data_IF_091412077796
#
_entry.id   IF_091412077796
#
_cell.length_a   1.000
_cell.length_b   1.000
_cell.length_c   1.000
_cell.angle_alpha   90.00
_cell.angle_beta   90.00
_cell.angle_gamma   90.00
#
_symmetry.space_group_name_H-M   'P 1'
#
loop_
_entity.id
_entity.type
_entity.pdbx_description
1 polymer ?
#
# COMPACT_ATOMS: atom_id res chain seq x y z
N UNK A 1 -3.68 5.38 1.93
CA UNK A 1 -4.36 3.36 1.88
C UNK A 1 -3.67 2.91 0.63
N UNK A 2 -3.51 1.35 1.27
CA UNK A 2 -3.07 0.63 -0.14
C UNK A 2 -4.25 -0.08 -0.27
N UNK A 3 -4.32 -0.76 -1.52
CA UNK A 3 -5.13 -1.29 -2.56
C UNK A 3 -5.28 -2.65 -2.07
N UNK A 4 -5.83 -3.29 -1.00
CA UNK A 4 -5.81 -4.21 -0.85
C UNK A 4 -7.16 -4.65 -0.09
N UNK A 5 -7.99 -5.92 -0.77
CA UNK A 5 -9.30 -6.04 -0.86
C UNK A 5 -9.04 -7.42 0.17
N UNK A 6 -10.44 -7.76 0.70
CA UNK A 6 -10.66 -9.02 1.66
C UNK A 6 -10.19 -10.00 1.18
N UNK A 7 -10.71 -10.51 -0.07
CA UNK A 7 -10.49 -11.89 -0.95
C UNK A 7 -9.34 -11.87 -1.35
N UNK A 8 -8.70 -10.48 -1.51
CA UNK A 8 -6.47 -10.86 -1.82
C UNK A 8 -6.19 -11.62 -0.60
N UNK A 9 -6.71 -11.04 0.56
CA UNK A 9 -6.11 -11.60 1.81
C UNK A 9 -6.17 -12.65 1.95
N UNK A 10 -7.46 -13.58 1.81
CA UNK A 10 -8.08 -14.65 2.15
C UNK A 10 -7.07 -15.66 0.95
N UNK A 11 -7.34 -15.12 -0.38
CA UNK A 11 -6.60 -15.70 -1.34
C UNK A 11 -4.83 -16.58 -0.80
N UNK A 12 -4.18 -15.58 0.08
CA UNK A 12 -3.12 -15.58 0.69
C UNK A 12 -3.07 -16.54 1.79
N UNK A 13 -3.83 -16.85 2.17
CA UNK A 13 -4.26 -17.66 3.42
C UNK A 13 -4.69 -16.96 4.61
N UNK A 14 -4.53 -15.45 4.34
CA UNK A 14 -5.20 -14.84 5.86
C UNK A 14 -4.06 -14.43 6.43
N UNK A 15 -4.35 -13.46 7.43
CA UNK A 15 -3.16 -12.52 7.76
C UNK A 15 -2.30 -13.16 8.78
N UNK A 16 -2.70 -14.24 8.96
CA UNK A 16 -1.49 -15.42 9.96
C UNK A 16 -0.94 -16.43 9.14
N UNK A 17 -1.14 -16.65 7.69
CA UNK A 17 -0.19 -17.20 7.15
C UNK A 17 1.19 -16.99 6.80
N UNK A 18 1.91 -18.05 6.25
CA UNK A 18 3.33 -17.86 5.94
C UNK A 18 3.46 -17.35 4.40
N UNK A 19 2.27 -17.30 3.47
CA UNK A 19 2.42 -16.42 2.42
C UNK A 19 1.89 -15.08 2.99
N UNK A 20 1.08 -14.45 3.55
CA UNK A 20 0.61 -12.86 3.73
C UNK A 20 1.95 -12.70 4.60
N UNK A 21 2.74 -13.35 5.46
CA UNK A 21 3.98 -12.58 5.77
C UNK A 21 5.09 -12.85 4.59
N UNK A 22 5.26 -13.53 3.83
CA UNK A 22 6.51 -13.33 2.99
C UNK A 22 5.67 -12.25 1.78
N UNK A 23 4.53 -12.19 1.57
CA UNK A 23 3.86 -11.07 0.72
C UNK A 23 4.41 -9.32 1.72
N UNK A 24 3.84 -9.74 2.87
CA UNK A 24 4.48 -8.34 3.66
C UNK A 24 6.07 -7.62 3.45
N UNK A 25 6.98 -8.95 3.54
CA UNK A 25 8.27 -8.80 3.36
C UNK A 25 8.84 -8.30 1.92
N UNK A 26 8.01 -8.81 1.08
CA UNK A 26 8.19 -8.39 -0.34
C UNK A 26 7.60 -7.42 -0.77
N UNK A 27 6.68 -6.49 0.10
CA UNK A 27 6.04 -5.31 0.10
C UNK A 27 7.36 -4.15 0.69
N UNK A 28 7.68 -4.90 1.47
CA UNK A 28 8.74 -3.48 2.06
C UNK A 28 10.07 -3.67 1.42
N UNK A 29 10.66 -4.69 1.29
CA UNK A 29 11.63 -5.28 0.55
C UNK A 29 11.73 -4.16 -1.25
N UNK A 30 10.89 -4.21 -1.51
CA UNK A 30 10.65 -3.32 -2.49
C UNK A 30 10.31 -2.31 -2.36
N UNK A 31 9.46 -1.69 -1.39
CA UNK A 31 9.62 0.26 -1.32
C UNK A 31 10.97 0.48 -0.99
N UNK A 32 11.94 -0.36 -0.18
CA UNK A 32 13.39 0.05 -0.32
C UNK A 32 14.10 0.20 -1.49
N UNK A 33 13.85 -0.93 -2.29
CA UNK A 33 13.98 -1.06 -3.80
C UNK A 33 13.60 0.30 -4.52
N UNK A 34 12.63 0.54 -4.46
CA UNK A 34 12.23 1.71 -5.49
C UNK A 34 12.72 3.67 -4.45
N UNK A 35 12.91 3.12 -3.44
CA UNK A 35 13.58 4.46 -2.36
C UNK A 35 14.59 4.89 -3.00
N UNK A 36 15.27 3.65 -2.66
CA UNK A 36 17.22 3.82 -3.40
C UNK A 36 17.15 4.30 -4.88
N UNK A 37 16.57 4.21 -5.44
CA UNK A 37 16.10 5.04 -6.75
C UNK A 37 14.71 6.06 -7.37
N UNK A 38 14.88 6.63 -6.67
CA UNK A 38 14.14 7.47 -6.05
C UNK A 38 14.18 8.76 -7.31
N UNK A 39 15.52 9.01 -7.53
CA UNK A 39 16.04 9.96 -7.84
C UNK A 39 15.70 9.71 -9.55
N UNK A 40 15.98 8.84 -9.86
CA UNK A 40 15.19 8.43 -11.21
C UNK A 40 13.89 8.83 -11.17
N UNK A 41 13.06 8.14 -10.92
CA UNK A 41 11.65 7.84 -10.90
C UNK A 41 11.11 9.63 -10.73
N UNK A 42 11.54 10.42 -9.90
CA UNK A 42 11.53 12.15 -9.98
C UNK A 42 12.25 12.75 -10.88
N UNK A 43 13.22 12.48 -11.61
CA UNK A 43 13.95 13.00 -12.97
C UNK A 43 12.92 12.97 -14.31
N UNK A 44 12.13 11.34 -14.34
CA UNK A 44 11.47 11.31 -15.12
C UNK A 44 10.29 11.90 -14.96
N UNK A 45 9.45 11.80 -13.96
CA UNK A 45 8.62 12.55 -13.51
C UNK A 45 8.47 14.17 -13.68
N UNK A 46 9.51 14.84 -14.19
CA UNK A 46 10.19 16.53 -14.04
C UNK A 46 10.07 16.32 -15.59
N UNK A 47 10.70 14.93 -16.28
CA UNK A 47 10.62 15.19 -18.06
C UNK A 47 8.80 15.23 -18.71
N UNK A 48 8.12 14.60 -17.86
CA UNK A 48 6.96 14.00 -17.88
C UNK A 48 5.72 15.02 -18.06
N UNK A 49 6.45 16.41 -17.42
CA UNK A 49 5.56 18.07 -16.77
C UNK A 49 4.75 18.45 -18.01
N UNK A 50 5.54 18.49 -19.43
CA UNK A 50 5.18 18.42 -20.49
C UNK A 50 4.18 17.61 -21.73
N UNK A 51 4.43 16.03 -20.95
CA UNK A 51 3.74 15.03 -21.69
C UNK A 51 2.24 15.30 -21.84
N UNK A 52 1.26 16.54 -21.49
CA UNK A 52 0.34 16.27 -21.89
C UNK A 52 -0.74 14.86 -21.09
N UNK A 53 -0.29 14.33 -19.70
CA UNK A 53 -1.08 13.25 -19.07
C UNK A 53 -1.99 14.47 -18.34
N UNK A 54 -3.39 13.56 -18.33
CA UNK A 54 -4.03 14.72 -17.73
C UNK A 54 -3.71 15.44 -15.72
N UNK A 55 -3.93 13.87 -15.17
CA UNK A 55 -3.01 14.30 -14.01
C UNK A 55 -1.89 14.84 -13.95
N UNK A 56 -1.24 15.04 -14.70
CA UNK A 56 -0.13 15.53 -14.17
C UNK A 56 -0.19 17.09 -14.77
N UNK A 57 -0.83 17.18 -16.13
CA UNK A 57 -0.79 18.74 -16.87
C UNK A 57 -1.54 19.64 -15.52
N UNK A 58 -2.71 19.00 -14.95
CA UNK A 58 -3.61 19.63 -14.51
C UNK A 58 -2.85 20.48 -13.27
N UNK A 59 -1.60 19.68 -12.62
CA UNK A 59 -0.76 20.16 -11.03
C UNK A 59 0.34 19.32 -11.01
N UNK A 60 1.12 19.95 -12.02
CA UNK A 60 2.77 19.65 -12.70
C UNK A 60 3.37 19.04 -11.45
N UNK A 61 3.81 20.42 -10.42
CA UNK A 61 4.86 20.86 -9.31
C UNK A 61 4.15 19.85 -8.00
N UNK A 62 3.21 19.55 -8.53
CA UNK A 62 2.05 18.39 -7.50
C UNK A 62 2.31 17.28 -7.86
N UNK A 63 2.22 17.07 -8.91
CA UNK A 63 2.76 15.48 -9.27
C UNK A 63 3.87 15.00 -8.87
N UNK A 64 4.53 15.67 -8.42
CA UNK A 64 6.65 15.11 -8.36
C UNK A 64 6.06 15.06 -6.94
N UNK A 65 5.67 16.27 -6.24
CA UNK A 65 5.67 16.50 -5.27
C UNK A 65 4.77 14.85 -4.46
N UNK A 66 3.61 14.79 -4.88
CA UNK A 66 2.94 13.56 -4.78
C UNK A 66 3.58 12.58 -4.52
N UNK A 67 4.56 12.49 -5.17
CA UNK A 67 5.57 11.02 -5.62
C UNK A 67 6.25 10.69 -4.58
N UNK A 68 7.19 12.28 -4.27
CA UNK A 68 8.17 12.25 -3.41
C UNK A 68 7.31 11.57 -2.04
N UNK A 69 6.47 12.38 -1.43
CA UNK A 69 5.58 12.23 -0.46
C UNK A 69 5.37 10.81 -0.33
N UNK A 70 4.69 9.96 -1.35
CA UNK A 70 4.51 8.55 -1.43
C UNK A 70 6.34 7.86 -1.10
N UNK A 71 7.51 8.48 -1.24
CA UNK A 71 8.22 7.54 -1.24
C UNK A 71 9.00 7.73 0.44
N UNK A 72 8.91 9.03 1.24
CA UNK A 72 8.98 9.41 2.08
C UNK A 72 10.26 9.37 2.28
N UNK A 73 11.33 9.82 1.35
CA UNK A 73 12.48 10.11 1.27
C UNK A 73 13.68 10.41 2.71
N UNK A 74 12.95 11.58 3.87
CA UNK A 74 13.47 12.13 4.57
C UNK A 74 13.15 10.89 5.44
N UNK A 75 12.51 10.31 5.66
CA UNK A 75 12.81 8.88 6.37
C UNK A 75 13.80 7.56 6.34
N UNK A 76 14.58 7.40 7.49
CA UNK A 76 15.65 6.26 7.30
C UNK A 76 15.07 5.13 6.71
N UNK A 77 15.23 3.86 6.31
CA UNK A 77 15.07 2.49 5.94
C UNK A 77 14.54 1.90 7.31
N UNK A 78 14.13 2.15 8.50
CA UNK A 78 13.70 1.60 9.71
C UNK A 78 12.62 2.16 9.98
N UNK A 79 12.47 3.73 9.79
CA UNK A 79 11.39 4.14 9.72
C UNK A 79 10.18 4.22 8.72
N UNK A 80 10.65 4.04 7.29
CA UNK A 80 9.70 3.82 6.22
C UNK A 80 9.21 2.93 6.13
N UNK A 81 10.02 1.53 6.36
CA UNK A 81 9.58 0.02 6.78
C UNK A 81 8.24 0.16 7.47
N UNK A 82 8.87 0.76 8.94
CA UNK A 82 7.52 0.96 9.75
C UNK A 82 5.99 1.76 8.97
N UNK A 83 6.69 2.99 8.74
CA UNK A 83 4.84 3.67 7.88
C UNK A 83 4.67 2.71 6.72
N UNK A 84 5.44 1.97 6.35
CA UNK A 84 4.60 0.85 5.19
C UNK A 84 3.97 -0.11 6.20
N UNK A 85 4.27 -0.66 7.72
CA UNK A 85 3.77 -1.48 8.07
C UNK A 85 2.50 -0.98 8.42
N UNK A 86 2.16 0.11 9.27
CA UNK A 86 0.95 0.78 9.76
C UNK A 86 -0.10 1.03 8.52
N UNK A 87 0.44 1.68 7.29
CA UNK A 87 -0.39 1.55 6.17
C UNK A 87 -0.97 0.39 5.90
N UNK A 88 -0.12 -1.03 5.36
CA UNK A 88 -0.39 -2.25 5.26
C UNK A 88 -1.91 -2.88 6.44
N UNK A 89 -1.30 -2.61 7.94
CA UNK A 89 -2.34 -2.53 8.80
C UNK A 89 -3.46 -1.82 8.80
N UNK A 90 -3.28 -0.36 8.72
CA UNK A 90 -4.85 0.07 8.59
C UNK A 90 -5.31 -0.32 7.22
N UNK A 91 -4.69 -0.77 6.41
CA UNK A 91 -5.52 -1.13 5.19
C UNK A 91 -6.13 -2.26 5.21
N UNK A 92 -6.02 -3.48 5.91
CA UNK A 92 -6.08 -4.38 6.44
C UNK A 92 -7.44 -4.47 7.44
N UNK A 93 -7.06 -3.76 8.95
CA UNK A 93 -8.08 -3.58 10.02
C UNK A 93 -9.41 -3.13 9.04
N UNK A 94 -9.31 -1.61 8.22
CA UNK A 94 -10.41 -1.39 7.78
C UNK A 94 -11.40 -2.30 7.03
N UNK A 95 -10.47 -3.86 7.21
CA UNK A 95 -11.40 -5.01 6.22
C UNK A 95 -12.08 -6.01 7.25
N UNK A 96 -11.33 -5.91 8.62
CA UNK A 96 -11.23 -6.99 9.69
C UNK A 96 -12.62 -6.86 10.07
N UNK A 97 -13.53 -6.06 10.44
CA UNK A 97 -15.16 -5.77 11.30
C UNK A 97 -15.67 -6.35 10.62
N UNK A 98 -15.73 -5.93 9.06
CA UNK A 98 -16.54 -6.47 8.03
C UNK A 98 -16.81 -8.25 8.02
N UNK A 99 -15.35 -8.76 8.41
CA UNK A 99 -15.36 -10.41 8.67
C UNK A 99 -16.04 -11.08 9.63
N UNK A 100 -15.42 -10.05 11.02
CA UNK A 100 -16.13 -10.65 11.85
C UNK A 100 -17.47 -10.85 12.11
N UNK A 101 -18.03 -9.64 11.49
CA UNK A 101 -19.85 -9.52 11.17
C UNK A 101 -20.25 -10.77 10.28
N UNK A 102 -19.35 -10.68 9.54
CA UNK A 102 -20.15 -11.94 8.53
C UNK A 102 -20.04 -13.13 9.06
N UNK A 103 -18.75 -13.21 9.50
CA UNK A 103 -19.20 -14.84 10.62
C UNK A 103 -19.76 -15.22 11.87
N UNK A 104 -20.02 -14.15 12.33
CA UNK A 104 -21.19 -14.13 13.48
C UNK A 104 -22.57 -13.91 12.59
N UNK A 105 -22.75 -13.61 11.63
CA UNK A 105 -24.07 -14.04 11.08
C UNK A 105 -24.58 -14.92 10.28
N UNK A 106 -23.45 -15.65 10.01
CA UNK A 106 -23.20 -16.79 9.24
C UNK A 106 -23.22 -17.84 10.63
N UNK A 107 -22.52 -17.95 11.60
CA UNK A 107 -23.17 -18.66 12.92
C UNK A 107 -24.43 -18.80 13.74
N UNK A 108 -24.68 -17.17 13.56
CA UNK A 108 -26.19 -16.86 14.06
C UNK A 108 -26.93 -17.70 13.41
N UNK A 109 -27.01 -17.41 11.84
CA UNK A 109 -28.32 -18.36 11.11
C UNK A 109 -28.22 -20.03 11.10
N UNK A 110 -26.74 -20.82 11.27
CA UNK A 110 -26.87 -21.75 11.42
C UNK A 110 -27.15 -21.96 13.13
N UNK A 111 -26.96 -21.18 13.66
CA UNK A 111 -28.00 -21.63 15.45
C UNK A 111 -29.62 -21.40 15.41
N UNK A 112 -30.45 -20.58 14.21
CA UNK A 112 -31.53 -20.80 14.23
C UNK A 112 -32.27 -22.21 13.35
#
# INVERSE_FOLDING_TARGET
PMKLSKEMVEAMGGTDSEHYHEFRKLCYTAFLHLRRNANVILYLFSLMVNANVPDIALEPDKAIKKVQDKLQLEKTDEQAVQFFKNLLDDSVSAVMPVLVEKFHQLAQHWRN
#
